data_IF_909775822581
#
_entry.id   IF_909775822581
#
_cell.length_a   1.000
_cell.length_b   1.000
_cell.length_c   1.000
_cell.angle_alpha   90.00
_cell.angle_beta   90.00
_cell.angle_gamma   90.00
#
_symmetry.space_group_name_H-M   'P 1'
#
loop_
_entity.id
_entity.type
_entity.pdbx_description
1 polymer ?
#
# COMPACT_ATOMS: atom_id res chain seq x y z
N UNK A 1 51.12 -60.05 -32.61
CA UNK A 1 49.33 -59.75 -32.02
C UNK A 1 50.28 -59.15 -30.90
N UNK A 2 49.03 -57.72 -31.73
CA UNK A 2 49.94 -56.51 -30.75
C UNK A 2 48.27 -56.68 -29.92
N UNK A 3 47.95 -55.94 -28.88
CA UNK A 3 47.12 -55.24 -28.13
C UNK A 3 46.92 -54.12 -28.11
N UNK A 4 45.64 -53.68 -28.81
CA UNK A 4 45.25 -51.83 -28.57
C UNK A 4 44.53 -51.90 -27.26
N UNK A 5 44.81 -50.93 -26.25
CA UNK A 5 44.41 -50.62 -25.48
C UNK A 5 42.99 -49.79 -25.19
N UNK A 6 42.01 -50.05 -24.81
CA UNK A 6 40.45 -49.12 -24.53
C UNK A 6 41.15 -48.12 -23.61
N UNK A 7 41.05 -47.12 -24.54
CA UNK A 7 40.79 -45.32 -23.42
C UNK A 7 39.39 -45.36 -23.15
N UNK A 8 39.30 -45.27 -22.53
CA UNK A 8 38.11 -44.50 -21.59
C UNK A 8 38.09 -43.30 -21.76
N UNK A 9 36.61 -42.94 -22.57
CA UNK A 9 36.70 -40.89 -22.68
C UNK A 9 35.73 -40.60 -21.49
N UNK A 10 36.36 -39.72 -20.68
CA UNK A 10 35.62 -39.28 -19.48
C UNK A 10 34.66 -37.97 -20.19
N UNK A 11 33.47 -38.38 -20.46
CA UNK A 11 32.55 -37.52 -20.92
C UNK A 11 32.90 -35.59 -19.86
N UNK A 12 33.19 -34.55 -20.06
CA UNK A 12 33.30 -33.52 -19.24
C UNK A 12 31.77 -32.61 -19.60
N UNK A 13 31.21 -32.81 -18.35
CA UNK A 13 30.05 -32.42 -18.17
C UNK A 13 29.81 -30.84 -18.16
N UNK A 14 29.86 -30.20 -19.55
CA UNK A 14 30.02 -28.32 -19.84
C UNK A 14 28.64 -27.86 -18.85
N UNK A 15 29.35 -27.59 -17.27
CA UNK A 15 28.10 -26.86 -16.62
C UNK A 15 27.91 -25.75 -17.33
N UNK A 16 26.83 -25.20 -18.01
CA UNK A 16 26.25 -24.09 -17.76
C UNK A 16 26.26 -22.86 -16.24
N UNK A 17 27.14 -22.34 -16.81
CA UNK A 17 27.18 -21.18 -15.36
C UNK A 17 25.99 -20.03 -15.63
N UNK A 18 24.80 -20.38 -15.68
CA UNK A 18 23.81 -19.30 -15.06
C UNK A 18 24.41 -18.21 -14.75
N UNK A 19 24.73 -16.86 -15.53
CA UNK A 19 25.26 -15.53 -14.55
C UNK A 19 23.98 -15.06 -14.44
N UNK A 20 23.25 -15.68 -13.20
CA UNK A 20 22.31 -14.15 -12.39
C UNK A 20 22.81 -12.65 -12.18
N UNK A 21 23.10 -12.45 -13.35
CA UNK A 21 23.02 -10.61 -13.19
C UNK A 21 21.87 -10.36 -13.76
N UNK A 22 20.58 -10.22 -12.84
CA UNK A 22 19.65 -9.37 -13.09
C UNK A 22 19.94 -8.55 -12.10
N UNK A 23 20.52 -7.42 -12.62
CA UNK A 23 20.50 -6.10 -12.23
C UNK A 23 19.93 -5.51 -12.41
N UNK A 24 19.03 -5.05 -11.26
CA UNK A 24 17.88 -4.04 -11.37
C UNK A 24 18.09 -2.78 -12.38
N UNK A 25 17.96 -3.26 -13.65
CA UNK A 25 18.32 -1.70 -14.43
C UNK A 25 17.41 -1.29 -15.03
N UNK A 26 15.72 -1.55 -14.23
CA UNK A 26 14.48 -0.91 -14.47
C UNK A 26 15.02 0.46 -14.02
N UNK A 27 14.44 1.86 -14.95
CA UNK A 27 14.74 2.95 -14.13
C UNK A 27 14.09 3.37 -12.94
N UNK A 28 14.21 4.50 -11.70
CA UNK A 28 13.44 4.01 -10.77
C UNK A 28 12.62 5.01 -10.98
N UNK A 29 10.76 4.62 -10.61
CA UNK A 29 10.08 4.83 -10.97
C UNK A 29 10.32 6.84 -10.44
N UNK A 30 9.72 7.80 -11.09
CA UNK A 30 9.33 8.83 -10.84
C UNK A 30 8.59 9.50 -10.27
N UNK A 31 8.70 10.43 -9.15
CA UNK A 31 7.22 10.80 -8.15
C UNK A 31 7.50 12.27 -8.51
N UNK A 32 6.06 12.45 -8.77
CA UNK A 32 5.38 14.32 -8.46
C UNK A 32 4.65 14.46 -7.49
N UNK A 33 5.50 15.31 -6.45
CA UNK A 33 4.50 15.75 -5.26
C UNK A 33 3.77 16.70 -5.32
N UNK A 34 2.37 16.52 -4.79
CA UNK A 34 1.86 17.25 -4.57
C UNK A 34 1.22 18.60 -3.72
N UNK A 35 1.41 19.60 -4.13
CA UNK A 35 1.91 20.96 -3.35
C UNK A 35 0.45 21.94 -3.10
N UNK A 36 -0.34 21.91 -4.18
CA UNK A 36 -1.75 22.28 -3.71
C UNK A 36 -2.11 23.20 -2.65
N UNK A 37 -2.48 22.28 -1.78
CA UNK A 37 -2.51 22.33 -0.27
C UNK A 37 -1.41 22.64 0.67
N UNK A 38 -0.24 22.09 0.25
CA UNK A 38 0.83 22.09 1.41
C UNK A 38 1.23 23.36 1.96
N UNK A 39 1.62 23.19 3.16
CA UNK A 39 1.44 24.21 4.53
C UNK A 39 2.55 23.88 5.18
N UNK A 40 4.11 24.72 4.93
CA UNK A 40 5.27 24.91 5.66
C UNK A 40 5.66 24.50 6.55
N UNK A 41 4.80 24.97 7.40
CA UNK A 41 4.39 25.04 9.27
C UNK A 41 3.23 25.16 9.62
N UNK A 42 2.87 24.45 10.78
CA UNK A 42 1.86 24.17 11.32
C UNK A 42 1.56 22.95 12.48
N UNK A 43 1.20 22.72 13.34
CA UNK A 43 0.77 21.43 14.42
C UNK A 43 0.25 20.05 13.06
N UNK A 44 0.51 19.07 13.57
CA UNK A 44 -0.01 17.81 13.29
C UNK A 44 1.03 16.95 12.34
N UNK A 45 0.84 15.93 12.58
CA UNK A 45 1.83 14.85 11.48
C UNK A 45 2.15 14.98 10.00
N UNK A 46 3.37 15.51 9.92
CA UNK A 46 3.12 16.34 8.42
C UNK A 46 3.20 15.07 7.53
N UNK A 47 2.65 15.32 6.29
CA UNK A 47 2.14 14.19 5.40
C UNK A 47 2.76 14.55 3.81
N UNK A 48 3.46 13.63 3.21
CA UNK A 48 3.69 14.32 1.73
C UNK A 48 2.45 13.32 0.62
N UNK A 49 2.04 13.56 -0.37
CA UNK A 49 1.59 13.16 -0.77
C UNK A 49 2.19 13.02 -2.50
N UNK A 50 2.80 11.88 -2.86
CA UNK A 50 3.87 11.34 -4.08
C UNK A 50 3.12 10.54 -5.35
N UNK A 51 2.88 10.93 -6.25
CA UNK A 51 1.66 10.01 -7.83
C UNK A 51 3.53 9.62 -8.95
N UNK A 52 2.89 8.79 -9.05
CA UNK A 52 4.37 8.13 -9.99
C UNK A 52 4.15 8.54 -11.20
N UNK A 53 4.80 9.40 -11.94
CA UNK A 53 5.07 9.92 -13.18
C UNK A 53 4.13 9.16 -14.46
N UNK A 54 3.19 9.29 -15.47
CA UNK A 54 2.51 8.83 -16.63
C UNK A 54 1.76 7.93 -15.64
N UNK A 55 1.24 7.95 -14.61
CA UNK A 55 -0.20 7.41 -13.69
C UNK A 55 -1.39 7.38 -14.46
N UNK A 56 -1.81 8.75 -15.18
CA UNK A 56 -2.48 9.64 -15.43
C UNK A 56 -3.03 10.16 -14.41
N UNK A 57 -2.60 9.50 -13.37
CA UNK A 57 -3.51 10.37 -11.48
C UNK A 57 -2.96 12.19 -11.70
N UNK A 58 -3.57 13.07 -11.51
CA UNK A 58 -3.18 14.27 -11.02
C UNK A 58 -2.70 14.26 -9.28
N UNK A 59 -1.76 14.72 -8.95
CA UNK A 59 -1.02 14.98 -7.77
C UNK A 59 -1.91 15.45 -6.89
N UNK A 60 -2.43 16.73 -7.24
CA UNK A 60 -3.27 17.46 -6.50
C UNK A 60 -4.46 17.72 -6.15
N UNK A 61 -4.92 16.66 -7.05
CA UNK A 61 -6.57 16.04 -7.30
C UNK A 61 -6.39 14.74 -6.15
N UNK A 62 -5.63 13.96 -5.94
CA UNK A 62 -4.78 12.99 -5.25
C UNK A 62 -5.06 13.03 -3.63
N UNK A 63 -4.52 14.52 -3.72
CA UNK A 63 -3.57 14.83 -2.30
C UNK A 63 -5.56 15.40 -1.83
N UNK A 64 -6.02 16.26 -2.45
CA UNK A 64 -6.91 16.98 -1.91
C UNK A 64 -8.11 15.62 -1.58
N UNK A 65 -8.04 14.58 -2.28
CA UNK A 65 -8.99 13.46 -1.58
C UNK A 65 -8.41 12.87 -0.56
N UNK A 66 -7.18 12.81 -0.64
CA UNK A 66 -6.50 11.97 1.04
C UNK A 66 -6.73 12.87 1.72
N UNK A 67 -6.92 14.36 1.87
CA UNK A 67 -6.75 15.02 3.04
C UNK A 67 -8.52 15.11 3.86
N UNK A 68 -9.01 15.26 2.46
CA UNK A 68 -10.68 14.53 2.62
C UNK A 68 -10.48 13.20 3.71
N UNK A 69 -10.02 12.07 2.96
CA UNK A 69 -10.06 10.92 4.21
C UNK A 69 -9.42 11.27 5.80
N UNK A 70 -9.10 11.67 5.28
CA UNK A 70 -7.50 11.90 6.59
C UNK A 70 -8.37 12.94 7.74
N UNK A 71 -9.13 13.97 7.58
CA UNK A 71 -9.56 15.09 8.08
C UNK A 71 -11.12 14.80 8.78
N UNK A 72 -11.59 13.32 7.92
CA UNK A 72 -12.86 12.79 8.32
C UNK A 72 -13.53 12.69 9.60
N UNK A 73 -14.65 12.59 10.06
CA UNK A 73 -14.75 12.52 11.48
C UNK A 73 -14.74 11.49 11.69
N UNK A 74 -14.97 10.27 10.80
CA UNK A 74 -15.26 8.76 11.06
C UNK A 74 -13.59 8.00 10.85
N UNK A 75 -12.77 9.07 10.21
CA UNK A 75 -11.46 8.40 10.27
C UNK A 75 -10.91 8.29 11.31
N UNK A 76 -8.88 8.38 11.05
CA UNK A 76 -7.92 9.12 12.19
C UNK A 76 -8.11 10.25 12.75
N UNK A 77 -8.33 11.55 12.50
CA UNK A 77 -8.47 12.58 13.00
C UNK A 77 -9.45 12.52 14.04
N UNK A 78 -10.42 11.61 14.34
CA UNK A 78 -11.09 11.38 15.36
C UNK A 78 -11.43 12.54 16.41
N UNK A 79 -12.26 13.06 16.89
CA UNK A 79 -12.56 14.46 17.68
C UNK A 79 -10.38 14.70 18.37
N UNK A 80 -10.06 14.92 17.25
CA UNK A 80 -8.52 15.42 17.17
C UNK A 80 -7.37 14.68 17.62
N UNK A 81 -7.75 13.16 17.87
CA UNK A 81 -6.78 12.42 18.10
C UNK A 81 -5.60 12.23 17.13
N UNK A 82 -6.00 12.42 16.02
CA UNK A 82 -4.90 13.00 15.09
C UNK A 82 -5.00 14.41 13.98
N UNK A 83 -4.21 14.76 13.62
CA UNK A 83 -3.92 15.70 12.83
C UNK A 83 -3.00 15.61 11.59
N UNK A 84 -3.29 16.24 10.68
CA UNK A 84 -2.14 16.04 9.75
C UNK A 84 -2.13 17.17 8.69
N UNK A 85 -0.60 17.25 8.11
CA UNK A 85 -0.67 18.58 7.61
C UNK A 85 0.46 18.31 6.67
N UNK A 86 -0.74 18.61 5.37
CA UNK A 86 0.32 18.20 4.18
C UNK A 86 1.41 19.41 3.95
N UNK A 87 2.46 18.31 3.45
CA UNK A 87 3.97 18.98 3.56
C UNK A 87 4.40 19.14 1.76
N UNK A 88 4.94 19.83 1.04
CA UNK A 88 5.57 19.56 -0.19
C UNK A 88 6.75 19.11 -0.38
N UNK A 89 7.70 20.08 0.72
CA UNK A 89 8.91 19.91 1.06
C UNK A 89 9.53 20.05 2.68
N UNK A 90 10.93 19.40 2.68
CA UNK A 90 11.25 19.11 4.04
C UNK A 90 10.72 17.68 4.35
N UNK A 91 11.04 17.24 5.38
CA UNK A 91 11.03 16.14 6.04
C UNK A 91 9.49 15.89 6.42
N UNK A 92 8.99 14.58 5.87
CA UNK A 92 7.70 13.99 6.64
C UNK A 92 7.68 13.02 6.55
N UNK A 93 6.72 12.84 8.08
CA UNK A 93 6.71 10.87 8.27
C UNK A 93 5.77 10.39 8.24
N UNK A 94 5.05 10.89 7.13
CA UNK A 94 4.44 9.69 6.01
C UNK A 94 4.18 10.11 5.13
N UNK A 95 4.62 9.00 4.03
CA UNK A 95 4.92 9.94 2.44
C UNK A 95 3.34 8.36 2.00
N UNK A 96 2.62 8.92 1.60
CA UNK A 96 1.42 8.66 0.92
C UNK A 96 1.43 8.48 -0.96
N UNK A 97 2.30 7.44 -1.07
CA UNK A 97 2.28 7.22 -2.81
C UNK A 97 1.82 6.57 -3.61
N UNK A 98 1.11 7.00 -4.53
CA UNK A 98 0.47 6.07 -5.50
C UNK A 98 1.06 5.72 -6.68
N UNK A 99 1.28 4.28 -6.88
CA UNK A 99 2.00 3.60 -7.69
C UNK A 99 1.48 2.54 -8.33
N UNK A 100 1.68 2.80 -9.85
CA UNK A 100 1.34 1.37 -10.45
C UNK A 100 2.04 0.15 -10.04
N UNK A 101 1.14 -1.07 -10.07
CA UNK A 101 1.16 -2.62 -9.57
C UNK A 101 3.06 -3.33 -9.31
N UNK A 102 3.38 -2.73 -10.93
CA UNK A 102 4.97 -2.99 -10.63
C UNK A 102 5.89 -1.97 -9.69
N UNK A 103 5.60 -1.30 -9.82
CA UNK A 103 6.38 -0.20 -9.10
C UNK A 103 5.83 -0.44 -7.06
N UNK A 104 4.76 -0.61 -7.26
CA UNK A 104 4.55 -1.10 -5.68
C UNK A 104 5.19 -2.35 -5.76
N UNK A 105 5.35 -3.42 -5.83
CA UNK A 105 5.45 -4.74 -5.76
C UNK A 105 7.27 -4.20 -5.64
N UNK A 106 7.60 -3.72 -6.77
CA UNK A 106 9.08 -3.64 -6.42
C UNK A 106 9.61 -3.06 -5.08
N UNK A 107 8.86 -1.81 -4.29
CA UNK A 107 9.25 -1.19 -2.83
C UNK A 107 8.81 -1.92 -1.84
N UNK A 108 7.86 -2.79 -2.00
CA UNK A 108 6.91 -3.23 -0.99
C UNK A 108 8.17 -5.02 -0.99
N UNK A 109 8.30 -5.04 -2.45
CA UNK A 109 9.13 -6.49 -2.39
C UNK A 109 10.52 -6.43 -1.64
N UNK A 110 11.36 -4.95 -1.43
CA UNK A 110 12.59 -4.38 -0.70
C UNK A 110 12.49 -4.82 0.47
N UNK A 111 10.90 -4.58 1.17
CA UNK A 111 10.89 -5.35 2.43
C UNK A 111 10.48 -6.44 3.38
N UNK A 112 10.37 -7.79 1.93
CA UNK A 112 10.15 -9.38 2.13
C UNK A 112 8.54 -8.98 1.69
N UNK A 113 7.51 -7.36 1.62
CA UNK A 113 6.00 -8.19 1.30
C UNK A 113 5.90 -8.90 -0.11
N UNK A 114 4.96 -9.90 -0.18
CA UNK A 114 4.49 -9.98 -1.68
C UNK A 114 3.15 -9.15 -2.01
N UNK A 115 2.97 -8.21 -2.63
CA UNK A 115 1.90 -7.94 -3.37
C UNK A 115 0.91 -8.34 -4.41
N UNK A 116 1.68 -9.49 -4.74
CA UNK A 116 1.25 -9.96 -6.36
C UNK A 116 0.46 -8.95 -7.33
N UNK A 117 0.76 -7.50 -7.20
CA UNK A 117 0.22 -6.46 -8.04
C UNK A 117 -0.95 -5.98 -7.56
N UNK A 118 -1.39 -6.82 -6.77
CA UNK A 118 -3.18 -6.43 -6.02
C UNK A 118 -3.15 -5.46 -4.93
N UNK A 119 -2.29 -5.92 -4.12
CA UNK A 119 -2.25 -5.10 -2.74
C UNK A 119 -1.65 -3.43 -2.17
N UNK A 120 -1.65 -3.20 -1.51
CA UNK A 120 -1.20 -2.03 -0.94
C UNK A 120 -0.02 -2.29 0.35
N UNK A 121 1.00 -1.60 0.65
CA UNK A 121 1.50 -1.70 1.79
C UNK A 121 2.20 -0.63 2.60
N UNK A 122 2.82 -0.84 3.74
CA UNK A 122 3.64 0.04 4.48
C UNK A 122 5.18 0.14 4.59
N UNK A 123 5.38 0.75 4.22
CA UNK A 123 7.22 0.31 4.15
C UNK A 123 7.74 1.72 5.03
N UNK A 124 8.61 1.51 6.36
CA UNK A 124 8.32 2.60 7.20
C UNK A 124 7.91 3.87 7.05
N UNK A 125 8.18 4.73 6.78
CA UNK A 125 7.14 6.11 6.79
C UNK A 125 6.55 6.20 5.41
N UNK A 126 6.63 5.69 4.36
CA UNK A 126 6.02 4.99 3.16
C UNK A 126 5.12 3.89 3.11
N UNK A 127 3.63 4.72 2.77
CA UNK A 127 2.53 3.94 2.80
C UNK A 127 2.09 4.02 0.74
N UNK A 128 2.46 2.66 0.50
CA UNK A 128 2.55 2.42 -0.89
C UNK A 128 1.11 2.19 -0.88
N UNK A 129 0.16 3.16 -2.12
CA UNK A 129 -1.21 2.99 -2.61
C UNK A 129 -0.90 2.60 -4.04
N UNK A 130 -1.15 0.94 -4.10
CA UNK A 130 -1.48 0.31 -5.44
C UNK A 130 -2.30 1.23 -6.49
N UNK A 131 -1.95 1.82 -7.71
CA UNK A 131 -2.49 2.61 -8.36
C UNK A 131 -4.17 2.02 -8.99
N UNK A 132 -3.82 0.51 -9.37
CA UNK A 132 -5.14 -0.36 -10.12
C UNK A 132 -6.23 -0.13 -8.95
N UNK A 133 -5.82 -0.33 -7.92
CA UNK A 133 -6.86 -0.08 -6.57
C UNK A 133 -6.72 1.09 -6.40
N UNK A 134 -6.65 2.29 -6.35
CA UNK A 134 -6.95 3.49 -6.63
C UNK A 134 -8.26 3.97 -7.76
N UNK A 135 -7.53 3.28 -8.89
CA UNK A 135 -8.61 3.56 -9.91
C UNK A 135 -9.78 2.60 -10.37
N UNK A 136 -9.54 1.22 -10.08
CA UNK A 136 -10.62 0.34 -9.98
C UNK A 136 -11.18 -0.19 -8.75
N UNK A 137 -11.20 -0.27 -7.38
CA UNK A 137 -11.37 -0.63 -6.25
C UNK A 137 -10.71 -2.07 -6.16
N UNK A 138 -10.97 -3.10 -5.64
CA UNK A 138 -11.78 -3.81 -5.53
C UNK A 138 -12.96 -4.83 -5.60
N UNK A 139 -12.90 -5.91 -6.56
CA UNK A 139 -14.26 -6.86 -6.84
C UNK A 139 -14.71 -7.43 -5.19
N UNK A 140 -14.10 -7.81 -4.08
CA UNK A 140 -14.52 -7.74 -2.85
C UNK A 140 -15.27 -6.95 -1.87
N UNK A 141 -15.07 -5.48 -1.99
CA UNK A 141 -15.70 -4.37 -1.74
C UNK A 141 -16.87 -3.97 -2.38
N UNK A 142 -17.86 -4.12 -2.03
CA UNK A 142 -19.31 -3.52 -3.21
C UNK A 142 -19.84 -2.70 -2.73
N UNK A 143 -19.09 -1.47 -1.84
CA UNK A 143 -19.25 0.25 -2.04
C UNK A 143 -18.58 0.89 -3.00
N UNK A 144 -18.85 2.06 -3.28
CA UNK A 144 -17.79 3.34 -4.10
C UNK A 144 -16.85 3.25 -4.04
N UNK A 145 -16.11 3.44 -5.58
CA UNK A 145 -14.62 3.89 -5.81
C UNK A 145 -14.15 4.60 -4.48
N UNK A 146 -14.96 5.56 -4.13
CA UNK A 146 -14.60 7.00 -3.15
C UNK A 146 -14.48 5.98 -2.01
N UNK A 147 -15.31 5.64 -1.81
CA UNK A 147 -15.16 4.78 -0.37
C UNK A 147 -14.08 3.81 -0.01
N UNK A 148 -13.53 2.80 -1.16
CA UNK A 148 -12.98 2.18 -1.27
C UNK A 148 -11.45 2.89 -1.07
N UNK A 149 -11.13 3.87 -2.13
CA UNK A 149 -10.34 5.02 -1.56
C UNK A 149 -10.19 4.76 -0.15
N UNK A 150 -11.18 5.37 0.50
CA UNK A 150 -11.17 5.90 2.14
C UNK A 150 -10.64 4.48 2.73
N UNK A 151 -11.14 3.03 2.61
CA UNK A 151 -10.52 1.81 2.55
C UNK A 151 -9.11 1.96 2.95
N UNK A 152 -8.55 1.55 1.83
CA UNK A 152 -6.98 1.75 1.66
C UNK A 152 -6.33 3.22 2.37
N UNK A 153 -6.76 4.05 1.81
CA UNK A 153 -6.10 5.10 3.07
C UNK A 153 -6.08 4.98 4.43
N UNK A 154 -7.28 4.82 5.13
CA UNK A 154 -7.66 4.42 6.22
C UNK A 154 -6.81 3.02 6.89
N UNK A 155 -6.42 2.01 6.23
CA UNK A 155 -5.87 0.82 6.57
C UNK A 155 -4.74 0.92 6.17
N UNK A 156 -3.67 1.92 5.52
CA UNK A 156 -2.23 1.87 5.90
C UNK A 156 -1.99 2.71 6.63
N UNK A 157 -2.66 3.97 6.70
CA UNK A 157 -2.44 5.32 7.69
C UNK A 157 -2.45 4.30 9.21
N UNK A 158 -3.57 3.31 9.23
CA UNK A 158 -3.91 2.69 10.77
C UNK A 158 -2.39 2.02 11.01
N UNK A 159 -2.08 1.19 10.08
CA UNK A 159 -0.54 0.89 10.18
C UNK A 159 0.60 1.74 10.50
N UNK A 160 0.42 2.98 10.03
CA UNK A 160 0.84 4.03 10.43
C UNK A 160 0.98 4.15 11.60
N UNK A 161 0.21 4.52 11.97
CA UNK A 161 -0.58 4.69 13.36
C UNK A 161 -0.24 3.53 14.64
N UNK A 162 0.18 2.41 14.15
CA UNK A 162 0.69 1.70 14.70
C UNK A 162 -0.69 0.47 15.10
N UNK A 163 -1.66 0.74 14.51
CA UNK A 163 -3.10 -0.45 14.53
C UNK A 163 -2.56 -1.84 14.01
N UNK A 164 -2.29 -2.95 14.32
CA UNK A 164 -2.44 -4.54 13.45
C UNK A 164 -3.55 -4.91 12.89
N UNK A 165 -3.64 -5.87 12.20
CA UNK A 165 -4.72 -6.43 11.23
C UNK A 165 -6.12 -6.59 12.84
N UNK A 166 -7.34 -6.54 11.51
CA UNK A 166 -7.89 -6.92 12.63
C UNK A 166 -9.35 -7.67 11.52
N UNK A 167 -10.15 -8.74 11.84
CA UNK A 167 -10.75 -9.46 11.26
C UNK A 167 -12.27 -9.58 11.32
N UNK A 168 -13.39 -10.10 10.34
CA UNK A 168 -14.47 -9.94 10.56
C UNK A 168 -14.84 -9.96 11.82
N UNK A 169 -15.96 -9.16 12.87
CA UNK A 169 -16.27 -9.18 14.38
C UNK A 169 -17.70 -10.04 14.35
N UNK A 170 -18.03 -10.58 13.30
CA UNK A 170 -19.17 -11.82 13.23
C UNK A 170 -20.35 -11.24 11.76
N UNK A 171 -20.96 -11.94 11.38
CA UNK A 171 -21.58 -12.01 10.20
C UNK A 171 -23.05 -10.57 10.44
N UNK A 172 -23.21 -9.85 9.16
CA UNK A 172 -23.72 -8.48 9.32
C UNK A 172 -23.33 -7.55 9.89
N UNK A 173 -22.05 -7.48 10.67
CA UNK A 173 -21.08 -6.74 11.49
C UNK A 173 -20.27 -5.50 10.44
N UNK A 174 -20.19 -4.53 10.65
CA UNK A 174 -19.60 -3.85 9.96
C UNK A 174 -17.76 -4.40 10.00
N UNK A 175 -17.33 -4.81 8.66
CA UNK A 175 -16.24 -4.51 8.50
C UNK A 175 -15.03 -3.88 9.11
N UNK A 176 -13.78 -4.03 10.20
CA UNK A 176 -12.74 -3.08 10.91
C UNK A 176 -12.29 -2.57 9.14
N UNK A 177 -12.04 -1.33 9.59
CA UNK A 177 -11.20 -0.74 8.88
C UNK A 177 -9.69 -1.52 8.77
N UNK A 178 -9.49 -1.81 9.45
CA UNK A 178 -8.11 -2.82 9.58
C UNK A 178 -8.00 -4.29 9.29
N UNK A 179 -9.29 -4.62 8.95
CA UNK A 179 -9.41 -6.00 8.11
C UNK A 179 -8.91 -5.60 6.77
N UNK A 180 -8.31 -6.98 6.29
CA UNK A 180 -7.86 -7.10 4.86
C UNK A 180 -9.22 -7.46 4.29
N UNK A 181 -9.66 -6.54 3.45
CA UNK A 181 -11.23 -6.23 3.16
C UNK A 181 -11.16 -7.32 1.56
N UNK A 182 -9.99 -7.08 0.89
CA UNK A 182 -9.39 -7.58 0.05
C UNK A 182 -9.76 -8.94 -0.65
N UNK A 183 -8.89 -9.24 0.75
CA UNK A 183 -9.17 -11.26 1.01
C UNK A 183 -10.29 -11.47 1.47
N UNK A 184 -11.82 -10.55 1.34
CA UNK A 184 -12.98 -11.48 1.42
C UNK A 184 -13.75 -10.79 2.72
N UNK A 185 -15.05 -10.60 2.73
CA UNK A 185 -15.61 -10.34 4.17
C UNK A 185 -15.89 -10.93 5.43
N UNK A 186 -15.71 -12.36 5.03
CA UNK A 186 -16.14 -13.42 6.13
C UNK A 186 -17.57 -13.11 6.75
N UNK A 187 -18.64 -12.97 5.88
CA UNK A 187 -20.16 -12.34 5.94
C UNK A 187 -20.47 -10.66 6.57
N UNK A 188 -19.08 -10.16 7.38
CA UNK A 188 -18.92 -8.84 7.08
C UNK A 188 -19.46 -7.86 6.09
N UNK A 189 -20.43 -6.35 6.33
CA UNK A 189 -20.87 -5.90 5.84
C UNK A 189 -19.17 -4.87 5.04
N UNK A 190 -19.44 -4.13 3.70
CA UNK A 190 -17.92 -3.68 3.91
C UNK A 190 -18.27 -2.19 4.51
N UNK A 191 -16.79 -1.97 4.99
CA UNK A 191 -16.43 -1.01 5.50
C UNK A 191 -15.47 0.03 5.23
N UNK A 192 -15.70 1.27 5.11
CA UNK A 192 -14.10 2.27 4.91
C UNK A 192 -13.42 2.78 5.92
N UNK A 193 -13.97 2.63 7.83
CA UNK A 193 -13.90 4.17 8.54
C UNK A 193 -13.85 3.36 9.95
N UNK A 194 -12.65 3.25 10.29
CA UNK A 194 -12.14 3.41 12.01
C UNK A 194 -13.58 3.45 12.73
N UNK A 195 -14.60 4.37 12.77
CA UNK A 195 -15.20 4.84 13.50
C UNK A 195 -16.72 4.85 12.59
N UNK A 196 -17.79 4.61 13.69
CA UNK A 196 -19.49 4.82 13.35
C UNK A 196 -19.46 5.90 13.19
N UNK A 197 -20.86 6.94 12.96
CA UNK A 197 -20.90 8.21 12.76
C UNK A 197 -21.24 8.81 14.38
N UNK A 198 -21.32 7.95 15.12
CA UNK A 198 -21.86 8.42 16.60
C UNK A 198 -19.74 8.67 17.64
N UNK A 199 -19.25 8.39 16.80
CA UNK A 199 -17.30 7.90 17.02
C UNK A 199 -17.24 6.28 17.82
N UNK A 200 -17.98 5.48 17.68
CA UNK A 200 -17.22 4.75 18.28
C UNK A 200 -16.36 3.56 17.30
N UNK A 201 -15.40 3.14 17.53
CA UNK A 201 -14.41 2.48 17.32
C UNK A 201 -14.92 1.25 16.56
N UNK A 202 -14.91 0.99 15.33
CA UNK A 202 -15.54 -0.55 14.54
C UNK A 202 -14.43 -1.81 14.49
N UNK A 203 -14.10 -1.97 15.48
CA UNK A 203 -12.92 -2.77 15.69
C UNK A 203 -13.38 -4.67 15.38
N UNK A 204 -12.37 -5.30 15.37
CA UNK A 204 -12.52 -6.39 15.15
C UNK A 204 -11.81 -7.66 16.48
N UNK A 205 -11.44 -8.82 16.35
CA UNK A 205 -10.48 -9.73 17.02
C UNK A 205 -9.26 -9.78 15.95
N UNK A 206 -8.06 -9.08 16.75
CA UNK A 206 -6.64 -8.90 16.01
C UNK A 206 -6.37 -10.36 15.59
N UNK A 207 -5.83 -9.84 14.09
CA UNK A 207 -4.90 -11.38 13.88
C UNK A 207 -3.67 -10.70 12.89
N UNK A 208 -2.74 -11.40 13.10
CA UNK A 208 -1.34 -11.35 12.62
C UNK A 208 -1.28 -10.41 11.63
#
# INVERSE_FOLDING_TARGET
>A
MAVVPLALVAAAAVGVRWNSAHGDSSPSAAFTVARAAATGNGPGNAYRVEVEDGSGVDPDTAAAKIAGILAAPRGWAHRGEHTFRQVAEGPAGLVIRIATPETTDRICGRSGLDTHGEVNCRVGEVVMVNLKRWQTGSPEFDGPLAEYRALIINHEVGHWLGHGHETCPGKGRPAPAMMQQIDGLKGCVANAWPYDTKGKYLGGPPVP
#
